data_IF_425742613512
#
_entry.id   IF_425742613512
#
_cell.length_a   1.000
_cell.length_b   1.000
_cell.length_c   1.000
_cell.angle_alpha   90.00
_cell.angle_beta   90.00
_cell.angle_gamma   90.00
#
_symmetry.space_group_name_H-M   'P 1'
#
loop_
_entity.id
_entity.type
_entity.pdbx_description
1 polymer ?
#
# COMPACT_ATOMS: atom_id res chain seq x y z
N UNK A 1 8.11 -7.19 4.73
CA UNK A 1 8.02 -8.34 4.11
C UNK A 1 8.33 -8.10 2.61
N UNK A 2 8.82 -9.47 1.59
CA UNK A 2 9.62 -8.89 0.60
C UNK A 2 8.96 -8.86 -0.63
N UNK A 3 9.03 -8.01 -1.47
CA UNK A 3 8.32 -8.03 -2.81
C UNK A 3 8.03 -9.50 -3.29
N UNK A 4 8.55 -10.56 -2.78
CA UNK A 4 8.04 -11.85 -3.76
C UNK A 4 7.08 -12.09 -2.53
N UNK A 5 7.09 -11.80 -1.19
CA UNK A 5 6.12 -12.69 -0.51
C UNK A 5 4.93 -12.40 -0.84
N UNK A 6 4.45 -10.46 -1.45
CA UNK A 6 3.76 -9.50 -1.64
C UNK A 6 2.85 -10.15 -3.09
N UNK A 7 4.08 -10.15 -3.94
CA UNK A 7 3.33 -11.33 -5.05
C UNK A 7 2.57 -12.40 -4.62
N UNK A 8 3.45 -13.18 -4.05
CA UNK A 8 2.33 -14.28 -3.84
C UNK A 8 1.18 -14.21 -2.92
N UNK A 9 1.62 -13.41 -2.20
CA UNK A 9 0.13 -13.27 -1.54
C UNK A 9 -0.94 -12.22 -2.51
N UNK A 10 -0.73 -11.31 -3.50
CA UNK A 10 -1.56 -11.02 -4.00
C UNK A 10 -1.73 -12.18 -5.46
N UNK A 11 -1.26 -12.77 -5.94
CA UNK A 11 -1.58 -14.18 -6.63
C UNK A 11 -2.31 -14.98 -6.09
N UNK A 12 -2.50 -15.29 -4.58
CA UNK A 12 -3.77 -16.11 -3.93
C UNK A 12 -4.67 -15.31 -3.86
N UNK A 13 -5.00 -13.94 -3.33
CA UNK A 13 -6.00 -13.21 -3.55
C UNK A 13 -6.55 -12.93 -5.07
N UNK A 14 -5.36 -12.88 -5.63
CA UNK A 14 -6.36 -12.36 -6.97
C UNK A 14 -5.88 -13.59 -7.97
N UNK A 15 -6.36 -14.43 -8.36
CA UNK A 15 -5.63 -15.31 -9.21
C UNK A 15 -6.03 -14.79 -10.50
N UNK A 16 -6.93 -14.25 -10.79
CA UNK A 16 -7.24 -13.51 -12.21
C UNK A 16 -7.44 -12.38 -12.10
N UNK A 17 -7.39 -11.48 -12.71
CA UNK A 17 -7.22 -9.99 -13.03
C UNK A 17 -8.37 -10.09 -13.92
N UNK A 18 -9.09 -8.86 -14.08
CA UNK A 18 -9.81 -8.52 -15.52
C UNK A 18 -10.19 -6.68 -15.79
N UNK A 19 -10.52 -6.15 -16.58
CA UNK A 19 -10.26 -5.01 -17.29
C UNK A 19 -11.56 -4.79 -18.14
N UNK A 20 -12.24 -3.91 -17.40
CA UNK A 20 -13.38 -3.05 -18.21
C UNK A 20 -14.43 -2.73 -16.97
N UNK A 21 -15.81 -2.37 -17.46
CA UNK A 21 -16.60 -1.69 -16.85
C UNK A 21 -18.10 -2.51 -17.41
N UNK A 22 -19.15 -2.35 -15.97
CA UNK A 22 -20.54 -2.57 -16.21
C UNK A 22 -21.53 -2.65 -17.91
N UNK A 23 -20.95 -1.51 -18.38
CA UNK A 23 -21.26 -0.75 -19.61
C UNK A 23 -20.62 -1.62 -21.18
N UNK A 24 -19.05 -1.86 -20.59
CA UNK A 24 -17.76 -2.18 -21.71
C UNK A 24 -17.98 -3.80 -21.82
N UNK A 25 -18.51 -4.78 -20.90
CA UNK A 25 -18.26 -5.88 -20.69
C UNK A 25 -16.74 -5.77 -19.66
N UNK A 26 -16.41 -7.25 -18.88
CA UNK A 26 -14.82 -7.30 -18.60
C UNK A 26 -14.29 -8.43 -19.14
N UNK A 27 -12.90 -8.33 -19.57
CA UNK A 27 -12.29 -9.32 -19.98
C UNK A 27 -11.01 -9.36 -19.27
N UNK A 28 -10.12 -10.62 -19.39
CA UNK A 28 -9.49 -11.40 -18.40
C UNK A 28 -8.15 -10.88 -19.15
N UNK A 29 -7.47 -9.98 -18.24
CA UNK A 29 -5.89 -9.56 -18.61
C UNK A 29 -5.18 -11.01 -18.94
N UNK A 30 -4.48 -10.70 -20.10
CA UNK A 30 -3.45 -11.96 -20.35
C UNK A 30 -2.44 -12.04 -19.16
N UNK A 31 -1.35 -13.21 -19.71
CA UNK A 31 -0.34 -13.17 -18.46
C UNK A 31 0.52 -12.27 -18.17
N UNK A 32 0.44 -11.63 -19.25
CA UNK A 32 1.89 -10.49 -18.92
C UNK A 32 1.59 -9.15 -18.73
N UNK A 33 0.21 -8.96 -18.88
CA UNK A 33 -0.27 -7.89 -18.21
C UNK A 33 -1.08 -8.50 -16.94
N UNK A 34 -1.26 -9.13 -16.60
CA UNK A 34 -1.49 -9.84 -15.28
C UNK A 34 -0.44 -10.16 -14.22
N UNK A 35 0.72 -10.69 -14.96
CA UNK A 35 1.79 -10.59 -14.14
C UNK A 35 2.96 -8.68 -13.65
N UNK A 36 2.52 -7.89 -14.41
CA UNK A 36 2.77 -6.82 -14.78
C UNK A 36 2.34 -6.32 -13.91
N UNK A 37 0.57 -5.98 -13.81
CA UNK A 37 -0.15 -5.52 -12.39
C UNK A 37 -0.08 -5.98 -11.49
N UNK A 38 0.20 -7.49 -11.32
CA UNK A 38 0.37 -8.05 -9.59
C UNK A 38 2.06 -7.52 -8.89
N UNK A 39 3.03 -7.19 -9.96
CA UNK A 39 4.51 -6.76 -9.87
C UNK A 39 4.57 -5.33 -9.15
N UNK A 40 3.31 -4.32 -9.63
CA UNK A 40 3.30 -2.65 -9.74
C UNK A 40 2.29 -3.20 -8.67
N UNK A 41 1.52 -3.44 -8.01
CA UNK A 41 0.68 -3.72 -7.24
C UNK A 41 2.05 -3.76 -5.50
N UNK A 42 2.39 -4.90 -5.82
CA UNK A 42 3.81 -5.12 -4.95
C UNK A 42 4.63 -4.13 -4.62
N UNK A 43 4.91 -3.36 -5.86
CA UNK A 43 5.69 -2.24 -5.39
C UNK A 43 4.99 -0.92 -4.72
N UNK A 44 3.73 -0.49 -4.91
CA UNK A 44 2.76 0.17 -4.85
C UNK A 44 2.66 -0.08 -2.95
N UNK A 45 2.53 -1.46 -2.33
CA UNK A 45 2.09 -1.76 -1.69
C UNK A 45 3.48 -1.14 -0.54
N UNK A 46 5.12 -1.16 -1.20
CA UNK A 46 5.62 -1.55 -0.29
C UNK A 46 6.16 0.14 -0.16
N UNK A 47 5.72 0.72 -1.13
CA UNK A 47 6.56 2.47 -1.62
C UNK A 47 5.56 2.80 -0.34
N UNK A 48 3.93 2.68 -0.08
CA UNK A 48 3.16 2.91 0.92
C UNK A 48 3.40 2.72 2.25
N UNK A 49 4.07 1.22 2.52
CA UNK A 49 4.76 0.88 3.73
C UNK A 49 5.85 1.63 4.47
N UNK A 50 6.81 2.51 3.28
CA UNK A 50 7.87 3.28 3.43
C UNK A 50 7.00 4.20 3.82
N UNK A 51 6.39 5.13 3.01
CA UNK A 51 5.60 6.82 3.20
C UNK A 51 5.41 6.56 4.68
N UNK A 52 4.18 5.43 5.16
CA UNK A 52 4.07 5.60 6.57
C UNK A 52 4.90 5.24 7.44
N UNK A 53 5.56 4.40 7.43
CA UNK A 53 6.92 4.91 8.12
C UNK A 53 7.44 6.21 8.46
N UNK A 54 8.03 6.87 7.26
CA UNK A 54 8.91 7.84 7.16
C UNK A 54 7.50 8.81 8.16
N UNK A 55 6.64 8.51 7.43
CA UNK A 55 5.31 9.98 8.13
C UNK A 55 5.11 9.72 9.68
N UNK A 56 5.52 8.70 10.62
CA UNK A 56 5.43 7.80 11.82
C UNK A 56 6.38 8.50 12.41
N UNK A 57 7.56 8.20 11.67
CA UNK A 57 9.12 8.64 11.69
C UNK A 57 9.57 10.52 12.11
N UNK A 58 8.66 11.13 10.80
CA UNK A 58 8.46 12.53 10.77
C UNK A 58 7.64 12.86 12.16
N UNK A 59 6.64 12.37 12.03
CA UNK A 59 5.99 13.06 13.24
C UNK A 59 6.26 12.65 14.77
N UNK A 60 6.74 11.29 15.18
CA UNK A 60 7.62 11.23 15.96
C UNK A 60 8.69 12.19 16.93
N UNK A 61 9.54 12.72 15.54
CA UNK A 61 10.74 13.95 15.67
C UNK A 61 9.99 15.20 15.94
N UNK A 62 9.26 15.23 15.23
CA UNK A 62 8.47 16.33 15.19
C UNK A 62 7.63 16.31 16.99
N UNK A 63 6.90 15.88 17.65
CA UNK A 63 6.49 16.11 19.15
C UNK A 63 8.00 15.85 19.73
N UNK A 64 8.96 15.04 19.48
CA UNK A 64 10.35 15.51 20.38
C UNK A 64 10.87 16.77 19.87
N UNK A 65 10.64 17.72 18.97
CA UNK A 65 11.00 19.00 19.16
C UNK A 65 9.86 20.06 19.70
N UNK A 66 8.19 19.46 20.07
CA UNK A 66 7.60 20.54 20.59
C UNK A 66 7.87 20.12 21.82
N UNK A 67 8.33 18.94 22.80
CA UNK A 67 8.74 19.03 24.44
C UNK A 67 7.04 18.39 24.72
N UNK A 68 6.27 17.49 23.51
CA UNK A 68 5.15 16.82 23.59
C UNK A 68 4.61 15.81 23.40
N UNK A 69 4.50 15.13 24.27
CA UNK A 69 4.17 13.39 24.09
C UNK A 69 3.09 13.29 23.22
N UNK A 70 3.08 11.88 22.85
CA UNK A 70 2.01 11.25 21.55
C UNK A 70 0.48 11.38 22.47
N UNK A 71 0.39 10.93 23.67
CA UNK A 71 -0.66 11.37 24.24
C UNK A 71 -1.42 12.68 24.37
N UNK A 72 -0.75 13.50 24.90
CA UNK A 72 -0.70 15.34 24.53
C UNK A 72 -1.37 15.55 23.49
N UNK A 73 -0.33 14.87 22.38
CA UNK A 73 -0.54 15.20 20.99
C UNK A 73 -2.07 15.00 20.17
N UNK A 74 -2.69 13.18 21.12
CA UNK A 74 -3.80 13.11 20.78
C UNK A 74 -4.98 14.20 21.06
N UNK A 75 -4.16 14.36 22.66
CA UNK A 75 -5.40 14.87 23.36
C UNK A 75 -5.89 16.81 22.55
N UNK A 76 -4.72 17.17 21.94
CA UNK A 76 -4.76 18.61 21.47
C UNK A 76 -5.47 18.46 19.91
N UNK A 77 -5.45 17.40 19.69
CA UNK A 77 -5.76 16.87 18.18
C UNK A 77 -7.23 15.94 18.04
N UNK A 78 -7.82 15.80 19.02
CA UNK A 78 -9.31 14.82 18.89
C UNK A 78 -10.46 16.27 19.55
#
# INVERSE_FOLDING_TARGET
MTKQDKIAALKAQYPTLRVGSDEAGYTELNAEDYEATIAEWADNQLATEAALAKAEADKKALLAKLGITDDEAKLLLS
#
